data_IF_587449163116
#
_entry.id   IF_587449163116
#
_cell.length_a   1.000
_cell.length_b   1.000
_cell.length_c   1.000
_cell.angle_alpha   90.00
_cell.angle_beta   90.00
_cell.angle_gamma   90.00
#
_symmetry.space_group_name_H-M   'P 1'
#
loop_
_entity.id
_entity.type
_entity.pdbx_description
1 polymer ?
#
# COMPACT_ATOMS: atom_id res chain seq x y z
N UNK A 1 -26.16 -9.01 2.64
CA UNK A 1 -26.16 -7.71 2.80
C UNK A 1 -24.52 -7.74 4.07
N UNK A 2 -24.43 -8.21 5.19
CA UNK A 2 -23.52 -8.27 5.96
C UNK A 2 -22.24 -8.44 5.59
N UNK A 3 -21.84 -9.68 4.81
CA UNK A 3 -20.86 -9.74 4.05
C UNK A 3 -20.01 -8.52 2.50
N UNK A 4 -21.15 -8.22 1.94
CA UNK A 4 -20.65 -6.87 1.20
C UNK A 4 -19.88 -6.02 2.02
N UNK A 5 -21.02 -5.26 3.10
CA UNK A 5 -20.13 -4.45 4.04
C UNK A 5 -19.16 -4.24 4.67
N UNK A 6 -18.74 -5.32 4.84
CA UNK A 6 -17.57 -6.04 5.15
C UNK A 6 -16.28 -5.82 4.13
N UNK A 7 -16.86 -6.72 3.14
CA UNK A 7 -15.85 -6.12 2.21
C UNK A 7 -15.22 -4.51 1.67
N UNK A 8 -16.75 -3.99 1.78
CA UNK A 8 -16.25 -2.54 0.99
C UNK A 8 -15.11 -1.57 2.45
N UNK A 9 -16.18 -2.18 3.72
CA UNK A 9 -14.71 -1.67 5.14
C UNK A 9 -13.29 -2.28 4.91
N UNK A 10 -13.09 -3.34 4.39
CA UNK A 10 -11.67 -3.43 4.00
C UNK A 10 -11.07 -3.38 2.65
N UNK A 11 -12.07 -2.60 1.84
CA UNK A 11 -11.04 -2.35 0.71
C UNK A 11 -10.92 -0.57 0.85
N UNK A 12 -12.00 -0.11 1.89
CA UNK A 12 -11.61 1.33 2.17
C UNK A 12 -10.27 1.77 3.07
N UNK A 13 -10.14 0.55 3.79
CA UNK A 13 -8.73 0.36 4.68
C UNK A 13 -7.48 -0.13 4.18
N UNK A 14 -7.53 -0.86 2.80
CA UNK A 14 -6.95 -0.99 2.03
C UNK A 14 -6.34 0.34 1.61
N UNK A 15 -7.24 1.18 0.76
CA UNK A 15 -6.89 2.70 0.24
C UNK A 15 -6.98 3.36 1.36
N UNK A 16 -7.11 3.21 2.06
CA UNK A 16 -6.01 3.97 3.12
C UNK A 16 -4.70 3.74 3.58
N UNK A 17 -4.24 2.30 3.57
CA UNK A 17 -2.78 1.69 3.90
C UNK A 17 -2.26 2.32 2.79
N UNK A 18 -2.94 2.04 1.60
CA UNK A 18 -1.94 2.43 0.29
C UNK A 18 -1.36 3.92 0.50
N UNK A 19 -2.46 4.48 0.65
CA UNK A 19 -2.09 6.16 0.60
C UNK A 19 -1.21 6.84 1.96
N UNK A 20 -1.36 5.86 3.17
CA UNK A 20 0.12 6.12 4.24
C UNK A 20 1.14 5.52 3.47
N UNK A 21 1.38 4.54 3.15
CA UNK A 21 2.70 4.07 2.38
C UNK A 21 3.06 5.14 1.30
N UNK A 22 2.53 5.41 -0.43
CA UNK A 22 2.90 6.54 -0.52
C UNK A 22 3.21 7.22 0.19
N UNK A 23 2.38 8.26 0.96
CA UNK A 23 3.20 9.36 1.85
C UNK A 23 4.45 9.43 2.91
N UNK A 24 4.88 7.93 2.97
CA UNK A 24 5.94 8.04 3.95
C UNK A 24 7.12 7.55 3.08
N UNK A 25 6.93 7.14 1.48
CA UNK A 25 7.56 6.94 0.50
C UNK A 25 8.30 8.29 0.05
N UNK A 26 6.80 9.13 -0.17
CA UNK A 26 7.39 10.52 -0.75
C UNK A 26 8.17 11.31 0.31
N UNK A 27 7.74 11.19 1.46
CA UNK A 27 8.78 11.58 2.42
C UNK A 27 10.35 11.46 2.46
N UNK A 28 10.53 9.89 2.74
CA UNK A 28 11.90 9.66 2.50
C UNK A 28 12.82 10.32 0.99
N UNK A 29 11.82 10.22 0.09
CA UNK A 29 12.79 10.48 -1.53
C UNK A 29 12.98 11.78 -1.08
N UNK A 30 12.37 12.89 -0.57
CA UNK A 30 12.46 14.42 -0.35
C UNK A 30 13.58 14.27 0.93
N UNK A 31 13.67 14.06 1.30
CA UNK A 31 14.85 13.53 2.59
C UNK A 31 16.06 13.42 2.11
N UNK A 32 16.32 11.99 1.03
CA UNK A 32 17.22 11.74 0.17
C UNK A 32 17.25 12.88 -0.77
N UNK A 33 16.98 13.29 -1.48
CA UNK A 33 17.27 14.51 -2.30
C UNK A 33 17.67 15.79 -1.32
N UNK A 34 17.18 15.97 -0.41
CA UNK A 34 17.59 17.38 0.30
C UNK A 34 18.98 16.95 1.20
N UNK A 35 19.33 15.78 1.55
CA UNK A 35 20.57 15.65 1.58
C UNK A 35 21.77 15.47 0.28
N UNK A 36 20.85 14.90 -0.54
CA UNK A 36 21.83 14.91 -1.92
C UNK A 36 22.08 16.43 -1.80
N UNK A 37 21.58 17.70 -1.72
CA UNK A 37 21.48 18.79 -2.23
C UNK A 37 22.75 19.70 -0.98
N UNK A 38 22.80 18.94 0.16
CA UNK A 38 23.96 19.37 1.21
C UNK A 38 25.47 18.97 0.84
N UNK A 39 25.43 18.08 -0.27
CA UNK A 39 26.79 17.57 -0.59
C UNK A 39 28.06 18.25 -0.42
N UNK A 40 28.32 19.76 -0.08
CA UNK A 40 29.28 20.29 0.68
C UNK A 40 29.43 20.38 1.99
N UNK A 41 28.61 19.34 3.05
CA UNK A 41 28.87 19.45 4.05
C UNK A 41 28.65 18.13 4.86
N UNK A 42 28.05 17.15 4.13
CA UNK A 42 27.67 15.89 4.31
C UNK A 42 28.53 14.70 4.17
N UNK A 43 29.72 14.37 4.10
CA UNK A 43 30.21 13.38 4.38
C UNK A 43 30.95 12.64 6.01
N UNK A 44 30.85 11.39 5.95
CA UNK A 44 31.29 10.57 6.68
C UNK A 44 29.98 9.34 7.12
N UNK A 45 30.05 8.85 8.47
CA UNK A 45 29.36 7.76 8.79
C UNK A 45 27.85 7.88 9.19
N UNK A 46 27.36 9.58 8.97
CA UNK A 46 26.14 10.06 9.06
C UNK A 46 25.02 9.81 7.84
N UNK A 47 26.63 9.99 6.39
CA UNK A 47 25.80 9.35 5.30
C UNK A 47 25.51 8.16 4.89
N UNK A 48 26.49 7.60 5.32
CA UNK A 48 26.83 6.05 5.14
C UNK A 48 25.00 5.25 6.26
N UNK A 49 25.20 5.50 7.55
CA UNK A 49 23.70 5.64 7.74
C UNK A 49 22.38 5.49 7.50
N UNK A 50 22.49 6.88 6.99
CA UNK A 50 21.33 7.54 6.02
C UNK A 50 21.28 6.44 4.97
N UNK A 51 22.18 6.60 4.18
CA UNK A 51 21.82 5.60 2.52
C UNK A 51 21.37 4.11 3.17
N UNK A 52 22.06 3.54 4.41
CA UNK A 52 21.26 2.09 4.80
C UNK A 52 19.70 2.41 5.04
N UNK A 53 19.89 3.01 6.41
CA UNK A 53 18.22 3.13 6.32
C UNK A 53 17.07 3.18 4.97
N UNK A 54 17.88 4.46 4.38
CA UNK A 54 17.12 4.60 3.12
C UNK A 54 16.98 3.51 2.17
N UNK A 55 17.59 2.61 2.09
CA UNK A 55 17.62 1.63 1.07
C UNK A 55 16.70 0.57 1.73
N UNK A 56 16.95 0.37 2.97
CA UNK A 56 15.50 -0.69 3.67
C UNK A 56 14.39 0.01 4.02
N UNK A 57 14.32 0.90 4.18
CA UNK A 57 12.71 1.14 3.80
C UNK A 57 12.48 1.76 2.47
N UNK A 58 13.19 1.50 1.88
CA UNK A 58 12.77 1.61 0.66
C UNK A 58 12.42 0.13 -0.33
N UNK A 59 12.77 -0.96 0.37
CA UNK A 59 12.55 -2.47 0.20
C UNK A 59 11.60 -2.42 1.25
N UNK A 60 11.45 -2.02 2.27
CA UNK A 60 10.27 -2.22 3.09
C UNK A 60 8.72 -1.67 2.39
N UNK A 61 9.20 -0.53 2.22
CA UNK A 61 7.92 0.08 1.39
C UNK A 61 7.53 -0.97 -0.47
N UNK A 62 8.52 -1.15 -0.81
CA UNK A 62 8.32 -2.24 -2.06
C UNK A 62 7.14 -2.79 -1.54
N UNK A 63 7.67 -3.89 -0.36
CA UNK A 63 7.06 -5.00 0.65
C UNK A 63 5.53 -4.81 0.48
N UNK A 64 5.57 -4.01 1.63
CA UNK A 64 3.95 -3.54 1.40
C UNK A 64 3.43 -3.05 0.40
N UNK A 65 3.92 -2.26 -0.65
CA UNK A 65 3.22 -1.60 -1.53
C UNK A 65 2.45 -3.36 -2.39
N UNK A 66 3.37 -4.41 -2.57
CA UNK A 66 3.10 -5.69 -3.26
C UNK A 66 2.62 -5.98 -2.39
N UNK A 67 2.18 -6.16 -0.80
CA UNK A 67 1.01 -7.24 -0.45
C UNK A 67 -0.23 -6.47 -0.44
N UNK A 68 -0.45 -4.98 -0.09
CA UNK A 68 -1.66 -4.34 -0.49
C UNK A 68 -1.92 -4.13 -1.93
N UNK A 69 -1.25 -4.56 -3.01
CA UNK A 69 -1.62 -5.27 -3.80
C UNK A 69 -2.08 -6.40 -4.18
N UNK A 70 -1.85 -7.31 -3.40
CA UNK A 70 -2.22 -8.58 -3.55
C UNK A 70 -3.44 -8.69 -2.38
N UNK A 71 -3.50 -7.99 -1.51
CA UNK A 71 -4.86 -7.62 -0.77
C UNK A 71 -5.63 -6.74 -1.49
N UNK A 72 -5.66 -6.06 -2.35
CA UNK A 72 -6.56 -5.76 -3.21
C UNK A 72 -7.49 -7.03 -4.53
N UNK A 73 -6.43 -7.55 -4.65
CA UNK A 73 -7.11 -8.85 -6.06
C UNK A 73 -7.90 -9.90 -5.43
N UNK A 74 -7.37 -9.88 -3.84
CA UNK A 74 -8.35 -11.18 -3.13
C UNK A 74 -9.65 -10.05 -2.89
N UNK A 75 -9.51 -9.12 -2.43
CA UNK A 75 -10.49 -8.35 -2.07
C UNK A 75 -11.83 -8.68 -3.42
N UNK A 76 -11.74 -7.92 -4.82
CA UNK A 76 -12.09 -8.21 -6.05
C UNK A 76 -12.63 -9.51 -6.53
N UNK A 77 -11.84 -10.53 -6.13
CA UNK A 77 -12.72 -12.02 -6.44
C UNK A 77 -13.54 -11.97 -5.27
N UNK A 78 -13.31 -11.61 -4.05
CA UNK A 78 -14.09 -11.77 -2.99
C UNK A 78 -15.63 -10.90 -3.28
N UNK A 79 -15.70 -9.83 -3.92
CA UNK A 79 -16.88 -9.33 -4.59
C UNK A 79 -17.79 -10.03 -5.68
N UNK A 80 -16.72 -10.03 -6.68
CA UNK A 80 -17.51 -10.68 -7.78
C UNK A 80 -18.00 -11.99 -7.73
N UNK A 81 -17.24 -12.77 -6.69
CA UNK A 81 -18.07 -14.18 -6.27
C UNK A 81 -19.52 -13.64 -5.45
N UNK A 82 -19.45 -12.65 -4.38
CA UNK A 82 -20.18 -12.52 -3.80
C UNK A 82 -21.58 -12.06 -4.78
N UNK A 83 -21.00 -11.26 -5.61
CA UNK A 83 -22.33 -10.52 -6.67
C UNK A 83 -22.98 -11.68 -7.61
N UNK A 84 -22.64 -12.76 -8.18
CA UNK A 84 -22.61 -13.68 -8.80
C UNK A 84 -23.36 -14.40 -7.95
N UNK A 85 -22.96 -14.49 -6.66
CA UNK A 85 -23.83 -15.82 -6.26
C UNK A 85 -25.41 -14.93 -5.93
N UNK A 86 -25.55 -13.48 -5.67
CA UNK A 86 -26.63 -13.09 -5.21
C UNK A 86 -27.34 -12.75 -6.72
N UNK A 87 -27.15 -12.68 -7.96
CA UNK A 87 -27.67 -12.75 -8.88
C UNK A 87 -28.20 -14.10 -9.48
N UNK A 88 -27.10 -15.07 -9.03
CA UNK A 88 -27.51 -16.74 -9.52
C UNK A 88 -29.13 -16.70 -8.32
N UNK A 89 -28.92 -16.47 -7.62
CA UNK A 89 -30.22 -16.54 -6.64
C UNK A 89 -31.73 -15.82 -7.00
N UNK A 90 -31.20 -14.56 -6.95
CA UNK A 90 -32.17 -13.47 -7.57
C UNK A 90 -32.91 -14.15 -8.74
N UNK A 91 -32.13 -14.64 -10.01
CA UNK A 91 -32.65 -15.39 -11.19
C UNK A 91 -33.36 -16.69 -10.68
N UNK A 92 -33.25 -17.72 -9.96
CA UNK A 92 -33.41 -18.82 -9.21
C UNK A 92 -34.84 -18.72 -8.77
N UNK A 93 -35.20 -17.68 -8.22
CA UNK A 93 -35.59 -17.54 -6.95
C UNK A 93 -36.43 -15.99 -7.07
N UNK A 94 -36.82 -15.22 -8.30
CA UNK A 94 -37.42 -14.21 -8.53
C UNK A 94 -38.43 -13.96 -9.30
#
# INVERSE_FOLDING_TARGET
MRHSVHLAQLSEFVEELTSITRSVTQALEDANAASHRLHGTWDGEASDAHTLAHTAWADDSREMAEALAGMRRLLDGARANYDAAVDANSRMWG
#
